data_IF_227447296324
#
_entry.id   IF_227447296324
#
_cell.length_a   1.000
_cell.length_b   1.000
_cell.length_c   1.000
_cell.angle_alpha   90.00
_cell.angle_beta   90.00
_cell.angle_gamma   90.00
#
_symmetry.space_group_name_H-M   'P 1'
#
loop_
_entity.id
_entity.type
_entity.pdbx_description
1 polymer ?
#
# COMPACT_ATOMS: atom_id res chain seq x y z
N UNK A 1 -24.57 -6.15 -1.55
CA UNK A 1 -24.44 -6.12 -1.65
C UNK A 1 -23.63 -5.65 -1.03
N UNK A 2 -23.37 -5.43 -1.22
CA UNK A 2 -22.56 -4.71 -1.44
C UNK A 2 -21.52 -4.82 -1.50
N UNK A 3 -21.19 -5.08 -1.37
CA UNK A 3 -20.51 -5.20 -0.89
C UNK A 3 -19.13 -4.71 -2.06
N UNK A 4 -20.12 -4.78 -2.46
CA UNK A 4 -19.10 -4.41 -3.20
C UNK A 4 -18.09 -3.29 -2.49
N UNK A 5 -18.98 -3.24 -1.87
CA UNK A 5 -18.33 -2.08 -0.83
C UNK A 5 -17.01 -2.49 -0.80
N UNK A 6 -15.97 -1.54 -0.45
CA UNK A 6 -14.24 -2.10 -0.04
C UNK A 6 -14.03 -1.49 1.05
N UNK A 7 -14.64 -2.35 2.31
CA UNK A 7 -13.77 -2.05 3.68
C UNK A 7 -12.70 -2.19 4.12
N UNK A 8 -11.67 -2.95 3.74
CA UNK A 8 -10.31 -2.86 4.01
C UNK A 8 -9.69 -1.53 2.79
N UNK A 9 -10.27 -1.19 1.76
CA UNK A 9 -10.02 0.00 1.20
C UNK A 9 -10.41 1.06 2.59
N UNK A 10 -11.67 1.58 3.04
CA UNK A 10 -11.74 2.57 3.59
C UNK A 10 -10.91 2.55 4.94
N UNK A 11 -11.33 1.12 5.78
CA UNK A 11 -10.06 1.22 6.91
C UNK A 11 -8.49 1.95 6.40
N UNK A 12 -7.72 1.30 5.15
CA UNK A 12 -6.35 1.99 5.16
C UNK A 12 -6.43 3.61 4.99
N UNK A 13 -7.72 3.87 4.01
CA UNK A 13 -8.22 5.49 3.84
C UNK A 13 -8.20 6.15 5.44
N UNK A 14 -8.49 5.40 6.43
CA UNK A 14 -8.79 6.07 7.54
C UNK A 14 -7.78 6.09 8.26
N UNK A 15 -6.77 4.97 8.36
CA UNK A 15 -5.24 5.13 9.16
C UNK A 15 -4.46 5.92 8.40
N UNK A 16 -4.57 6.66 7.62
CA UNK A 16 -3.49 7.71 7.00
C UNK A 16 -4.71 9.13 7.08
N UNK A 17 -4.95 9.15 7.75
CA UNK A 17 -5.77 10.74 8.75
C UNK A 17 -4.56 11.75 8.72
N UNK A 18 -3.53 11.29 9.18
CA UNK A 18 -2.27 12.09 9.47
C UNK A 18 -1.07 12.31 7.97
N UNK A 19 -1.78 11.91 6.69
CA UNK A 19 -1.21 12.07 5.83
C UNK A 19 -2.10 12.70 4.68
N UNK A 20 -2.21 14.29 4.61
CA UNK A 20 -3.00 15.26 4.04
C UNK A 20 -2.71 15.44 2.65
N UNK A 21 -1.37 14.21 2.08
CA UNK A 21 -1.64 14.61 0.33
C UNK A 21 -2.09 13.32 0.08
N UNK A 22 -2.88 12.43 0.84
CA UNK A 22 -3.51 11.47 0.42
C UNK A 22 -4.48 11.45 -0.43
N UNK A 23 -4.45 10.68 -1.79
CA UNK A 23 -5.47 10.51 -2.65
C UNK A 23 -5.27 9.24 -3.48
N UNK A 24 -6.71 8.59 -3.55
CA UNK A 24 -7.02 7.40 -4.24
C UNK A 24 -7.47 7.83 -5.28
N UNK A 25 -7.36 6.45 -5.95
CA UNK A 25 -7.82 6.00 -7.61
C UNK A 25 -8.39 4.91 -7.93
N UNK A 26 -9.31 4.70 -8.68
CA UNK A 26 -9.63 2.80 -8.63
C UNK A 26 -9.23 2.53 -9.72
N UNK A 27 -8.28 1.45 -10.02
CA UNK A 27 -7.73 0.77 -10.98
C UNK A 27 -7.35 -0.73 -10.93
N UNK A 28 -7.62 -1.35 -11.69
CA UNK A 28 -7.31 -3.05 -12.10
C UNK A 28 -7.88 -3.60 -10.60
N UNK A 29 -9.25 -3.34 -10.22
CA UNK A 29 -10.05 -4.29 -9.23
C UNK A 29 -9.27 -3.81 -7.48
N UNK A 30 -8.68 -2.82 -8.08
CA UNK A 30 -7.89 -2.15 -6.69
C UNK A 30 -8.12 -0.41 -6.70
N UNK A 31 -6.88 0.01 -5.99
CA UNK A 31 -7.05 1.66 -5.58
C UNK A 31 -5.48 1.45 -6.11
N UNK A 32 -4.86 2.93 -6.29
CA UNK A 32 -3.81 3.42 -6.07
C UNK A 32 -3.96 4.37 -5.29
N UNK A 33 -2.85 4.63 -4.60
CA UNK A 33 -2.80 5.57 -3.85
C UNK A 33 -1.52 6.53 -4.15
N UNK A 34 -2.14 7.96 -3.99
CA UNK A 34 -0.77 8.78 -4.58
C UNK A 34 -0.78 9.89 -3.04
N UNK A 35 0.38 10.36 -3.13
CA UNK A 35 0.50 11.62 -2.46
C UNK A 35 1.12 12.69 -3.26
N UNK A 36 0.42 13.65 -3.37
CA UNK A 36 0.43 14.89 -4.81
C UNK A 36 0.17 13.92 -6.35
N UNK A 37 1.26 14.02 -6.73
CA UNK A 37 1.46 13.74 -8.28
C UNK A 37 2.08 12.26 -8.03
N UNK A 38 2.44 11.67 -6.78
CA UNK A 38 3.36 10.52 -6.77
C UNK A 38 2.44 9.47 -6.49
N UNK A 39 2.60 8.51 -7.20
CA UNK A 39 2.28 6.88 -6.84
C UNK A 39 2.67 6.12 -6.22
N UNK A 40 2.26 5.42 -5.03
CA UNK A 40 3.24 5.21 -3.81
C UNK A 40 2.63 3.76 -3.15
N UNK A 41 1.35 3.15 -3.48
CA UNK A 41 0.91 2.43 -2.66
C UNK A 41 0.05 1.87 -4.18
N UNK A 42 -0.95 0.64 -3.63
CA UNK A 42 -1.79 -0.07 -4.18
C UNK A 42 -2.73 -1.32 -3.01
N UNK A 43 -3.72 -0.87 -3.00
CA UNK A 43 -4.92 -1.83 -2.49
C UNK A 43 -5.37 -2.34 -3.55
N UNK A 44 -5.22 -4.00 -2.79
CA UNK A 44 -5.58 -4.84 -4.12
C UNK A 44 -6.52 -6.20 -2.74
N UNK A 45 -7.88 -6.92 -3.44
CA UNK A 45 -7.90 -8.09 -3.16
C UNK A 45 -7.36 -8.04 -1.67
N UNK A 46 -8.22 -7.06 -0.37
CA UNK A 46 -8.06 -6.90 1.02
C UNK A 46 -6.16 -6.86 1.54
N UNK A 47 -5.12 -6.37 0.54
CA UNK A 47 -4.27 -6.47 1.11
C UNK A 47 -3.55 -5.08 0.32
N UNK A 48 -2.70 -4.36 1.36
CA UNK A 48 -1.81 -3.07 0.52
C UNK A 48 -0.46 -3.13 0.62
N UNK A 49 -0.15 -2.54 -0.35
CA UNK A 49 1.22 -2.62 -0.82
C UNK A 49 1.91 -1.26 -0.89
N UNK A 50 3.00 -1.12 -0.74
CA UNK A 50 4.15 0.71 -0.94
C UNK A 50 4.86 -0.03 -1.74
N UNK A 51 4.97 1.11 -2.80
CA UNK A 51 6.79 1.34 -3.56
C UNK A 51 7.66 1.14 -2.37
N UNK A 52 8.27 0.83 -3.16
CA UNK A 52 9.71 0.13 -2.57
C UNK A 52 10.96 0.51 -3.46
N UNK A 53 12.26 0.43 -3.36
CA UNK A 53 13.62 0.60 -3.74
C UNK A 53 14.45 -0.61 -3.17
N UNK A 54 15.72 -0.83 -3.57
CA UNK A 54 16.55 -1.87 -3.15
C UNK A 54 16.69 -2.03 -1.77
N UNK A 55 16.74 -0.67 -0.83
CA UNK A 55 16.86 -0.63 0.12
C UNK A 55 16.02 -0.63 1.33
N UNK A 56 14.28 0.48 0.83
CA UNK A 56 13.39 -0.08 1.69
C UNK A 56 12.97 -1.72 1.45
N UNK A 57 13.19 -2.03 0.26
CA UNK A 57 12.54 -4.25 0.19
C UNK A 57 13.10 -5.05 1.15
N UNK A 58 14.54 -4.80 1.61
CA UNK A 58 14.78 -5.50 2.39
C UNK A 58 13.68 -5.79 3.35
N UNK A 59 13.46 -4.66 4.36
CA UNK A 59 13.11 -4.64 5.43
C UNK A 59 11.65 -5.42 5.13
N UNK A 60 11.28 -5.34 4.21
CA UNK A 60 9.92 -6.27 3.27
C UNK A 60 10.22 -7.28 3.70
N UNK A 61 11.74 -7.94 2.87
CA UNK A 61 11.94 -9.24 2.73
C UNK A 61 12.03 -9.52 4.26
N UNK A 62 12.66 -8.98 4.95
CA UNK A 62 13.52 -9.52 6.74
C UNK A 62 12.00 -9.62 7.13
N UNK A 63 10.71 -8.83 7.02
CA UNK A 63 9.83 -9.67 7.63
C UNK A 63 8.87 -11.04 6.71
N UNK A 64 9.09 -11.47 6.06
CA UNK A 64 8.78 -12.57 4.87
C UNK A 64 7.49 -11.94 4.43
N UNK A 65 7.90 -10.67 4.01
CA UNK A 65 6.74 -9.77 3.11
C UNK A 65 6.70 -10.25 1.74
N UNK A 66 5.83 -10.34 0.82
CA UNK A 66 6.03 -10.66 -0.50
C UNK A 66 5.95 -9.76 -1.65
N UNK A 67 6.65 -9.40 -2.97
CA UNK A 67 6.06 -8.57 -3.53
C UNK A 67 4.79 -8.62 -4.10
N UNK A 68 4.34 -7.15 -5.09
CA UNK A 68 3.01 -7.49 -5.28
C UNK A 68 2.85 -8.21 -6.66
N UNK A 69 1.62 -9.29 -6.80
CA UNK A 69 1.75 -9.89 -7.90
C UNK A 69 0.26 -9.86 -8.47
N UNK A 70 0.21 -8.57 -9.28
CA UNK A 70 -0.85 -8.57 -10.25
C UNK A 70 -1.98 -9.55 -10.53
N UNK A 71 -0.93 -10.43 -11.42
CA UNK A 71 -2.06 -11.81 -12.12
C UNK A 71 -0.63 -13.15 -11.20
N UNK A 72 -1.28 -14.37 -12.19
CA UNK A 72 -0.54 -15.44 -12.10
C UNK A 72 1.22 -15.68 -12.53
N UNK A 73 1.09 -14.20 -13.72
CA UNK A 73 2.43 -14.19 -14.54
C UNK A 73 2.85 -13.35 -14.11
N UNK A 74 3.08 -12.11 -13.35
CA UNK A 74 3.65 -10.87 -13.19
C UNK A 74 3.67 -10.81 -11.82
N UNK A 75 5.39 -10.32 -11.36
CA UNK A 75 5.46 -9.81 -10.45
C UNK A 75 6.25 -8.48 -10.44
N UNK A 76 6.14 -7.81 -9.27
CA UNK A 76 5.82 -6.15 -9.36
C UNK A 76 7.21 -6.19 -7.90
N UNK A 77 8.52 -6.35 -8.50
CA UNK A 77 9.11 -6.22 -7.29
C UNK A 77 10.04 -4.94 -6.66
N UNK A 78 9.01 -4.15 -7.39
CA UNK A 78 9.40 -2.58 -6.69
C UNK A 78 7.81 -2.35 -5.75
N UNK A 79 6.87 -3.16 -5.25
CA UNK A 79 5.68 -2.82 -4.09
C UNK A 79 6.07 -4.47 -3.78
N UNK A 80 5.87 -4.05 -2.32
CA UNK A 80 5.71 -5.19 -1.34
C UNK A 80 4.77 -5.09 -0.49
N UNK A 81 4.27 -6.24 -0.01
CA UNK A 81 3.08 -6.10 0.76
C UNK A 81 3.64 -5.34 2.09
N UNK A 82 2.40 -4.77 2.77
CA UNK A 82 2.98 -3.70 4.37
C UNK A 82 2.44 -4.95 5.07
N UNK A 83 3.26 -4.89 6.42
CA UNK A 83 2.39 -6.44 7.41
C UNK A 83 1.75 -5.61 7.92
N UNK A 84 0.99 -7.02 8.58
CA UNK A 84 -0.27 -6.53 9.53
C UNK A 84 0.03 -5.69 10.45
N UNK A 85 0.98 -5.81 11.62
CA UNK A 85 1.37 -4.74 12.56
C UNK A 85 1.72 -3.58 11.80
N UNK A 86 2.16 -3.20 11.32
CA UNK A 86 2.11 -1.84 10.18
C UNK A 86 1.13 -1.37 10.19
N UNK A 87 0.40 -2.16 9.38
CA UNK A 87 -0.88 -1.77 8.79
C UNK A 87 -1.57 -1.15 9.86
N UNK A 88 -2.01 -1.92 10.97
CA UNK A 88 -3.17 -1.84 12.25
C UNK A 88 -1.97 -0.37 13.03
N UNK A 89 -1.17 0.17 13.37
CA UNK A 89 -0.69 0.68 13.45
C UNK A 89 -0.61 2.20 12.79
N UNK A 90 -1.66 3.15 12.95
CA UNK A 90 -1.84 4.34 11.92
C UNK A 90 -0.12 5.17 12.29
N UNK A 91 0.19 5.20 13.12
CA UNK A 91 1.83 6.22 12.90
C UNK A 91 2.69 5.71 12.41
N UNK A 92 2.61 4.61 12.56
CA UNK A 92 4.19 3.84 11.56
C UNK A 92 3.79 3.48 9.95
N UNK A 93 2.33 3.35 9.65
CA UNK A 93 1.76 3.11 8.57
C UNK A 93 1.64 4.52 8.19
N UNK A 94 1.84 5.53 8.56
CA UNK A 94 2.07 7.06 7.97
C UNK A 94 3.60 6.98 7.96
N UNK A 95 4.09 7.12 8.18
CA UNK A 95 5.42 7.43 8.49
C UNK A 95 6.33 5.71 7.46
N UNK A 96 6.13 5.07 6.97
CA UNK A 96 6.10 4.08 5.91
C UNK A 96 5.89 4.43 4.53
N UNK A 97 4.10 4.94 4.78
CA UNK A 97 3.72 5.92 3.35
C UNK A 97 4.58 6.72 3.23
N UNK A 98 5.08 8.15 3.81
CA UNK A 98 5.74 9.11 3.65
C UNK A 98 7.14 8.18 3.28
N UNK A 99 7.55 7.23 3.10
CA UNK A 99 8.89 6.89 2.84
C UNK A 99 8.94 6.20 1.53
N UNK A 100 7.82 5.76 1.16
CA UNK A 100 7.47 4.93 -0.02
C UNK A 100 7.28 6.33 -1.17
N UNK A 101 6.32 7.16 -0.82
CA UNK A 101 5.83 8.61 -1.58
C UNK A 101 7.37 9.43 -1.70
N UNK A 102 8.30 9.23 -0.73
CA UNK A 102 9.68 9.81 -0.94
C UNK A 102 10.62 9.08 -2.58
N UNK A 103 10.21 7.44 -2.53
CA UNK A 103 11.38 7.55 -3.47
C UNK A 103 11.25 7.75 -4.84
#
# INVERSE_FOLDING_TARGET
MAPKHDGFKDFVLDQFSGLPCLTHRAMFGGYGLYCGSVFFGIVHKGRLYFKANETTARRYRERKMKPYRPNATQILHSYYEVPVDILEDAGELTLWAQQASSL
#
